data_IF_761715458722
#
_entry.id   IF_761715458722
#
_cell.length_a   1.000
_cell.length_b   1.000
_cell.length_c   1.000
_cell.angle_alpha   90.00
_cell.angle_beta   90.00
_cell.angle_gamma   90.00
#
_symmetry.space_group_name_H-M   'P 1'
#
loop_
_entity.id
_entity.type
_entity.pdbx_description
1 polymer ?
#
# COMPACT_ATOMS: atom_id res chain seq x y z
N UNK A 1 31.00 -19.27 -26.69
CA UNK A 1 32.34 -18.18 -25.77
C UNK A 1 33.74 -19.03 -25.77
N UNK A 2 34.39 -18.34 -26.02
CA UNK A 2 35.82 -19.26 -25.55
C UNK A 2 36.18 -18.98 -24.02
N UNK A 3 36.21 -20.08 -23.59
CA UNK A 3 37.74 -19.60 -21.97
C UNK A 3 38.52 -18.62 -21.90
N UNK A 4 39.39 -18.29 -21.16
CA UNK A 4 40.31 -17.62 -20.85
C UNK A 4 41.68 -18.28 -21.60
N UNK A 5 41.63 -19.86 -20.99
CA UNK A 5 42.67 -20.77 -21.47
C UNK A 5 42.55 -21.13 -22.79
N UNK A 6 41.45 -20.99 -23.48
CA UNK A 6 41.25 -21.13 -24.79
C UNK A 6 41.98 -19.71 -25.98
N UNK A 7 41.65 -18.73 -24.74
CA UNK A 7 42.15 -17.21 -25.74
C UNK A 7 43.58 -17.11 -25.33
N UNK A 8 44.10 -17.41 -24.43
CA UNK A 8 45.30 -17.26 -24.09
C UNK A 8 46.08 -18.36 -24.95
N UNK A 9 45.65 -19.40 -25.58
CA UNK A 9 45.91 -20.49 -26.11
C UNK A 9 46.08 -19.89 -27.82
N UNK A 10 44.83 -19.10 -28.40
CA UNK A 10 44.76 -18.87 -29.84
C UNK A 10 45.64 -17.64 -29.64
N UNK A 11 45.92 -17.00 -28.75
CA UNK A 11 46.90 -15.83 -29.03
C UNK A 11 48.37 -16.15 -28.90
N UNK A 12 48.79 -17.26 -28.02
CA UNK A 12 50.04 -17.96 -28.25
C UNK A 12 50.71 -18.57 -29.85
N UNK A 13 49.46 -19.65 -29.96
CA UNK A 13 49.37 -20.49 -31.59
C UNK A 13 49.70 -19.43 -32.58
N UNK A 14 49.03 -17.94 -32.37
CA UNK A 14 49.27 -16.81 -33.70
C UNK A 14 50.28 -16.43 -32.77
N UNK A 15 51.21 -16.20 -32.02
CA UNK A 15 52.62 -15.79 -32.24
C UNK A 15 53.43 -16.74 -32.40
N UNK A 16 53.59 -17.98 -32.56
CA UNK A 16 54.53 -19.07 -33.13
C UNK A 16 54.21 -18.91 -34.54
N UNK A 17 53.33 -18.08 -35.30
CA UNK A 17 52.96 -18.04 -36.62
C UNK A 17 51.84 -19.11 -37.78
N UNK A 18 50.92 -19.69 -36.67
CA UNK A 18 49.84 -20.32 -37.06
C UNK A 18 49.01 -19.36 -37.58
N UNK A 19 48.09 -20.03 -38.37
CA UNK A 19 47.24 -19.56 -39.86
C UNK A 19 45.90 -19.75 -38.79
N UNK A 20 45.16 -18.08 -38.94
CA UNK A 20 43.85 -18.57 -38.14
C UNK A 20 43.21 -19.93 -38.22
N UNK A 21 43.17 -20.80 -39.61
CA UNK A 21 42.42 -21.53 -40.00
C UNK A 21 42.80 -22.79 -39.75
N UNK A 22 44.02 -22.80 -38.92
CA UNK A 22 44.99 -24.01 -38.42
C UNK A 22 44.34 -23.64 -36.90
N UNK A 23 44.52 -22.77 -36.54
CA UNK A 23 44.08 -21.96 -35.01
C UNK A 23 42.17 -22.56 -34.44
N UNK A 24 41.79 -22.15 -35.32
CA UNK A 24 40.40 -22.55 -35.65
C UNK A 24 39.93 -24.21 -35.39
N UNK A 25 40.93 -24.84 -36.19
CA UNK A 25 40.74 -26.60 -36.17
C UNK A 25 41.47 -26.80 -34.72
N UNK A 26 42.41 -26.45 -34.28
CA UNK A 26 43.00 -26.66 -33.24
C UNK A 26 42.02 -26.22 -32.27
N UNK A 27 41.46 -25.71 -31.56
CA UNK A 27 40.56 -25.36 -30.42
C UNK A 27 39.26 -25.64 -30.56
N UNK A 28 38.54 -26.47 -31.82
CA UNK A 28 37.35 -26.02 -32.63
C UNK A 28 36.18 -25.38 -32.45
N UNK A 29 36.77 -24.17 -33.05
CA UNK A 29 35.93 -23.20 -32.79
C UNK A 29 35.81 -22.98 -34.27
N UNK A 30 34.85 -21.43 -34.51
CA UNK A 30 34.57 -21.34 -35.88
C UNK A 30 36.05 -20.08 -36.69
N UNK A 31 36.17 -20.00 -37.39
CA UNK A 31 37.00 -18.96 -37.71
C UNK A 31 37.54 -17.28 -37.34
N UNK A 32 35.53 -17.29 -37.60
CA UNK A 32 35.01 -15.66 -37.43
C UNK A 32 35.34 -15.80 -36.25
N UNK A 33 35.17 -16.67 -35.41
CA UNK A 33 34.81 -16.49 -34.05
C UNK A 33 36.60 -16.22 -33.14
N UNK A 34 37.53 -17.11 -33.80
CA UNK A 34 39.12 -16.74 -33.66
C UNK A 34 39.61 -15.62 -34.19
N UNK A 35 39.11 -15.11 -35.06
CA UNK A 35 39.18 -13.82 -35.90
C UNK A 35 38.74 -12.42 -35.18
N UNK A 36 37.62 -12.73 -34.33
CA UNK A 36 37.34 -11.41 -33.80
C UNK A 36 37.70 -11.32 -32.26
N UNK A 37 38.50 -12.63 -31.71
CA UNK A 37 39.00 -12.37 -30.81
C UNK A 37 40.43 -11.66 -30.78
N UNK A 38 41.22 -12.42 -31.63
CA UNK A 38 42.63 -11.64 -32.10
C UNK A 38 42.70 -10.58 -32.42
N UNK A 39 41.41 -10.13 -33.01
CA UNK A 39 41.59 -8.50 -33.25
C UNK A 39 41.01 -8.16 -32.04
N UNK A 40 40.78 -8.13 -31.12
CA UNK A 40 40.09 -7.82 -29.69
C UNK A 40 38.82 -7.10 -29.90
N UNK A 41 38.19 -7.27 -30.98
CA UNK A 41 36.82 -7.28 -30.97
C UNK A 41 35.76 -8.04 -29.98
N UNK A 42 35.92 -8.86 -29.52
CA UNK A 42 35.23 -9.46 -28.49
C UNK A 42 36.72 -9.89 -27.15
N UNK A 43 35.94 -9.57 -25.70
CA UNK A 43 36.70 -9.80 -24.32
C UNK A 43 35.47 -11.14 -24.02
N UNK A 44 36.95 -12.20 -22.99
CA UNK A 44 36.48 -13.33 -22.99
C UNK A 44 35.71 -12.73 -21.81
N UNK A 45 34.62 -13.72 -21.83
CA UNK A 45 33.42 -13.69 -20.26
C UNK A 45 32.32 -12.40 -20.33
N UNK A 46 32.23 -11.57 -21.78
CA UNK A 46 31.98 -10.46 -22.07
C UNK A 46 31.18 -10.91 -23.46
N UNK A 47 29.38 -10.50 -22.88
CA UNK A 47 28.55 -11.32 -24.25
C UNK A 47 28.47 -9.71 -24.95
N UNK A 48 28.93 -9.75 -26.29
CA UNK A 48 28.30 -8.44 -27.40
C UNK A 48 26.61 -8.07 -26.61
N UNK A 49 26.70 -7.09 -26.20
CA UNK A 49 25.06 -6.29 -26.13
C UNK A 49 24.56 -6.24 -27.31
N UNK A 50 23.73 -6.49 -28.21
CA UNK A 50 23.01 -6.26 -29.34
C UNK A 50 21.30 -6.03 -29.59
N UNK A 51 21.22 -5.85 -28.09
CA UNK A 51 20.06 -5.58 -27.88
C UNK A 51 19.68 -4.30 -26.79
N UNK A 52 19.03 -3.10 -26.65
CA UNK A 52 18.80 -1.74 -25.95
C UNK A 52 18.31 -2.50 -24.92
N UNK A 53 18.75 -2.44 -23.69
CA UNK A 53 18.26 -2.72 -22.47
C UNK A 53 17.05 -1.99 -21.99
N UNK A 54 15.89 -2.64 -22.03
CA UNK A 54 14.64 -1.85 -21.68
C UNK A 54 14.74 -1.18 -20.53
N UNK A 55 15.73 -1.15 -19.91
CA UNK A 55 15.85 -0.59 -18.67
C UNK A 55 16.44 0.97 -18.79
N UNK A 56 17.44 0.90 -19.92
CA UNK A 56 17.90 2.14 -20.02
C UNK A 56 17.11 3.13 -20.42
N UNK A 57 15.58 3.10 -20.76
CA UNK A 57 14.64 3.61 -21.16
C UNK A 57 14.19 4.41 -20.36
N UNK A 58 14.13 3.79 -19.26
CA UNK A 58 13.10 4.12 -17.70
C UNK A 58 14.13 4.48 -16.85
N UNK A 59 15.08 4.64 -16.77
CA UNK A 59 16.54 4.91 -16.26
C UNK A 59 16.41 5.91 -15.43
N UNK A 60 16.34 7.09 -16.88
CA UNK A 60 16.29 8.41 -16.05
C UNK A 60 14.87 8.90 -15.20
N UNK A 61 13.91 8.02 -15.73
CA UNK A 61 12.72 8.35 -14.22
C UNK A 61 13.14 7.98 -13.26
N UNK A 62 13.63 6.54 -12.89
CA UNK A 62 13.43 5.94 -12.29
C UNK A 62 14.62 6.73 -11.20
N UNK A 63 16.02 7.16 -11.63
CA UNK A 63 16.48 8.10 -11.20
C UNK A 63 15.85 9.75 -10.23
N UNK A 64 14.98 10.16 -11.30
CA UNK A 64 14.25 11.03 -10.95
C UNK A 64 13.54 10.82 -9.14
N UNK A 65 12.69 10.00 -9.76
CA UNK A 65 11.75 9.34 -8.55
C UNK A 65 12.09 8.90 -7.14
N UNK A 66 13.86 8.56 -7.36
CA UNK A 66 14.67 8.13 -6.00
C UNK A 66 15.36 9.55 -5.93
N UNK A 67 15.39 10.70 -6.43
CA UNK A 67 15.60 12.06 -6.10
C UNK A 67 14.62 12.31 -5.42
N UNK A 68 13.33 12.36 -5.75
CA UNK A 68 11.97 12.97 -5.26
C UNK A 68 12.13 12.29 -4.25
N UNK A 69 11.84 10.64 -4.21
CA UNK A 69 11.75 10.27 -3.15
C UNK A 69 12.27 9.31 -2.83
N UNK A 70 13.22 9.25 -2.08
CA UNK A 70 14.30 8.70 -1.73
C UNK A 70 14.26 6.40 -1.10
N UNK A 71 12.59 6.60 -0.33
CA UNK A 71 12.55 5.70 0.50
C UNK A 71 11.06 4.98 -0.48
N UNK A 72 11.31 5.67 -1.74
CA UNK A 72 9.80 4.83 -2.66
C UNK A 72 10.00 3.70 -2.57
N UNK A 73 9.15 2.89 -2.38
CA UNK A 73 9.58 0.81 -2.39
C UNK A 73 9.76 0.52 -4.03
N UNK A 74 10.67 -0.51 -4.32
CA UNK A 74 10.83 -0.86 -5.29
C UNK A 74 9.17 -1.43 -6.43
N UNK A 75 8.63 -2.07 -5.34
CA UNK A 75 7.02 -2.32 -6.31
C UNK A 75 6.34 -1.22 -6.42
N UNK A 76 6.46 -0.12 -5.85
CA UNK A 76 5.72 1.40 -6.05
C UNK A 76 6.26 1.91 -7.70
N UNK A 77 8.15 2.01 -7.82
CA UNK A 77 8.95 2.34 -9.11
C UNK A 77 8.32 1.16 -9.83
N UNK A 78 8.43 0.10 -9.86
CA UNK A 78 8.05 -0.80 -10.42
C UNK A 78 6.47 -0.93 -11.32
N UNK A 79 5.55 -0.71 -10.87
CA UNK A 79 4.25 -0.16 -11.36
C UNK A 79 4.12 1.35 -11.85
N UNK A 80 5.08 2.15 -11.35
CA UNK A 80 5.01 3.44 -12.53
C UNK A 80 5.73 3.06 -13.27
N UNK A 81 6.53 2.37 -13.62
CA UNK A 81 7.23 2.13 -14.93
C UNK A 81 6.85 1.25 -15.68
N UNK A 82 5.58 0.40 -15.49
CA UNK A 82 4.96 -0.69 -16.16
C UNK A 82 3.92 0.39 -16.87
N UNK A 83 3.61 1.46 -16.12
CA UNK A 83 2.31 1.93 -16.53
C UNK A 83 2.51 3.67 -17.73
N UNK A 84 4.13 3.74 -17.87
CA UNK A 84 4.78 4.69 -18.64
C UNK A 84 5.24 4.21 -19.98
N UNK A 85 4.15 4.38 -20.91
CA UNK A 85 5.11 4.51 -22.43
C UNK A 85 5.87 4.53 -22.90
N UNK A 86 7.01 3.20 -23.44
CA UNK A 86 6.25 2.02 -23.65
C UNK A 86 5.50 0.81 -23.08
N UNK A 87 6.07 1.13 -21.42
CA UNK A 87 5.68 0.36 -20.43
C UNK A 87 7.04 -0.92 -20.44
N UNK A 88 7.66 -0.73 -19.08
CA UNK A 88 8.81 -1.87 -18.86
C UNK A 88 8.16 -3.25 -18.35
N UNK A 89 8.29 -4.19 -19.88
CA UNK A 89 7.74 -5.23 -19.98
C UNK A 89 9.12 -6.31 -19.52
N UNK A 90 9.93 -6.60 -18.37
CA UNK A 90 10.74 -7.15 -17.78
C UNK A 90 10.17 -7.59 -16.58
N UNK A 91 10.65 -8.66 -15.75
CA UNK A 91 9.78 -9.58 -14.48
C UNK A 91 10.00 -8.41 -13.35
N UNK A 92 9.55 -8.41 -12.25
CA UNK A 92 9.70 -7.33 -10.91
C UNK A 92 11.90 -7.44 -10.81
N UNK A 93 12.10 -9.33 -10.69
CA UNK A 93 13.26 -9.85 -9.80
C UNK A 93 13.93 -9.09 -10.99
N UNK A 94 14.04 -8.98 -12.07
CA UNK A 94 14.95 -8.45 -13.32
C UNK A 94 14.89 -6.98 -12.57
N UNK A 95 14.21 -5.86 -12.81
CA UNK A 95 13.77 -4.76 -12.02
C UNK A 95 14.59 -4.56 -10.77
N UNK A 96 14.07 -5.09 -9.88
CA UNK A 96 15.26 -5.33 -9.03
C UNK A 96 16.75 -5.48 -8.78
N UNK A 97 16.87 -5.94 -10.13
CA UNK A 97 18.44 -6.53 -10.36
C UNK A 97 19.32 -5.72 -10.71
N UNK A 98 18.78 -4.86 -11.65
CA UNK A 98 18.94 -3.37 -12.14
C UNK A 98 19.25 -2.18 -11.49
N UNK A 99 18.47 -2.23 -10.23
CA UNK A 99 18.33 -1.00 -9.19
C UNK A 99 19.27 -1.46 -8.83
N UNK A 100 20.11 -2.85 -7.95
CA UNK A 100 20.83 -2.90 -7.78
C UNK A 100 22.33 -2.92 -7.99
N UNK A 101 22.66 -3.52 -9.43
CA UNK A 101 23.97 -3.46 -10.16
C UNK A 101 23.93 -2.05 -10.48
N UNK A 102 23.10 -1.04 -10.74
CA UNK A 102 22.77 0.16 -11.14
C UNK A 102 23.62 1.17 -10.53
N UNK A 103 23.55 0.70 -8.92
CA UNK A 103 23.89 1.76 -8.07
C UNK A 103 22.66 2.82 -7.37
N UNK A 104 21.56 2.22 -8.64
CA UNK A 104 20.15 3.53 -8.14
C UNK A 104 19.20 3.48 -6.62
N UNK A 105 19.52 2.53 -5.78
CA UNK A 105 18.68 2.12 -4.74
C UNK A 105 20.24 2.11 -3.53
N UNK A 106 20.66 3.18 -2.89
CA UNK A 106 21.31 2.70 -1.50
C UNK A 106 20.55 2.66 -0.41
N UNK A 107 20.53 1.72 0.42
CA UNK A 107 20.00 1.14 1.61
C UNK A 107 19.93 2.40 2.22
N UNK A 108 19.11 2.78 2.67
CA UNK A 108 18.50 3.61 4.34
C UNK A 108 19.11 2.72 5.57
N UNK A 109 19.61 2.68 6.56
CA UNK A 109 19.64 2.07 7.70
C UNK A 109 18.59 1.72 8.68
N UNK A 110 17.96 3.16 8.30
CA UNK A 110 16.24 2.57 8.58
C UNK A 110 15.28 2.21 7.68
N UNK A 111 15.39 1.78 6.41
CA UNK A 111 14.99 0.75 6.01
C UNK A 111 15.51 -0.73 6.04
N UNK A 112 16.57 -0.72 6.14
CA UNK A 112 17.27 -2.16 6.59
C UNK A 112 17.31 -2.78 7.79
N UNK A 113 17.12 -2.35 8.89
CA UNK A 113 16.91 -2.71 10.02
C UNK A 113 15.55 -3.30 10.17
N UNK A 114 15.27 -4.65 9.67
CA UNK A 114 14.33 -5.45 10.43
C UNK A 114 15.36 -6.97 11.69
N UNK A 115 15.64 -5.73 12.64
CA UNK A 115 16.24 -6.12 14.07
C UNK A 115 15.04 -7.68 14.46
N UNK A 116 16.10 -8.97 14.06
CA UNK A 116 16.01 -10.38 14.06
C UNK A 116 14.96 -10.63 15.90
N UNK A 117 14.32 -9.94 15.75
CA UNK A 117 13.29 -9.95 16.95
C UNK A 117 12.59 -11.50 16.69
N UNK A 118 12.91 -12.55 17.56
CA UNK A 118 11.94 -13.79 17.07
C UNK A 118 10.56 -13.25 17.67
N UNK A 119 9.86 -13.28 16.32
CA UNK A 119 8.30 -13.46 16.42
C UNK A 119 7.85 -14.27 16.51
N UNK A 120 6.85 -14.75 17.70
CA UNK A 120 6.07 -15.83 17.61
C UNK A 120 4.87 -15.72 16.58
N UNK A 121 4.54 -16.93 16.14
CA UNK A 121 3.25 -16.47 15.23
C UNK A 121 1.91 -16.46 15.73
N UNK A 122 1.19 -15.67 15.86
CA UNK A 122 0.45 -15.49 16.18
C UNK A 122 -0.99 -16.18 15.18
N UNK A 123 -1.25 -16.96 15.52
CA UNK A 123 -2.72 -17.55 14.64
C UNK A 123 -3.23 -16.43 14.95
N UNK A 124 -4.57 -16.46 13.62
CA UNK A 124 -5.79 -15.53 13.55
C UNK A 124 -6.32 -16.43 12.61
N UNK A 125 -7.58 -17.27 13.57
CA UNK A 125 -8.63 -17.77 12.83
C UNK A 125 -9.77 -17.41 12.04
N UNK A 126 -10.13 -17.62 10.55
CA UNK A 126 -10.67 -16.93 9.69
C UNK A 126 -11.93 -16.37 10.42
N UNK A 127 -12.30 -14.82 10.26
CA UNK A 127 -13.58 -14.28 10.90
C UNK A 127 -13.88 -14.29 12.08
N UNK A 128 -12.16 -14.52 12.98
CA UNK A 128 -12.25 -14.20 14.41
C UNK A 128 -12.21 -12.91 14.85
N UNK A 129 -11.20 -11.95 13.85
CA UNK A 129 -11.02 -10.66 14.70
C UNK A 129 -11.01 -9.83 13.13
N UNK A 130 -11.29 -8.50 13.11
CA UNK A 130 -11.05 -7.14 13.05
C UNK A 130 -10.38 -6.42 13.72
N UNK A 131 -9.36 -6.18 12.78
CA UNK A 131 -8.00 -5.03 13.85
C UNK A 131 -8.20 -3.59 13.34
N UNK A 132 -8.48 -2.94 14.23
CA UNK A 132 -9.01 -1.08 14.16
C UNK A 132 -7.41 -0.42 14.57
N UNK A 133 -7.42 0.46 13.28
CA UNK A 133 -6.29 1.87 13.70
C UNK A 133 -6.36 2.91 13.06
N UNK A 134 -5.96 3.90 13.62
CA UNK A 134 -6.16 5.12 12.52
C UNK A 134 -4.76 5.85 12.08
N UNK A 135 -4.45 5.80 11.16
CA UNK A 135 -4.16 6.92 10.45
C UNK A 135 -3.90 8.27 10.74
N UNK A 136 -2.70 8.82 10.53
CA UNK A 136 -3.14 10.25 10.80
C UNK A 136 -1.92 11.02 9.73
N UNK A 137 -2.46 11.89 9.40
CA UNK A 137 -2.36 12.71 7.84
C UNK A 137 -1.88 14.39 8.07
N UNK A 138 -1.08 14.76 8.51
CA UNK A 138 -0.99 15.59 9.23
C UNK A 138 -0.40 17.04 7.97
N UNK A 139 0.02 15.95 6.96
CA UNK A 139 0.39 16.71 5.55
C UNK A 139 -0.40 17.17 4.05
N UNK A 140 -1.68 17.12 3.92
CA UNK A 140 -2.48 16.75 3.11
C UNK A 140 -2.50 17.94 1.87
N UNK A 141 -2.71 17.68 0.15
CA UNK A 141 -2.97 18.57 -0.47
C UNK A 141 -3.70 19.55 -0.65
N UNK A 142 -4.74 19.39 0.25
CA UNK A 142 -5.96 20.28 0.71
C UNK A 142 -5.78 21.14 1.45
N UNK A 143 -4.41 21.33 2.06
CA UNK A 143 -4.05 21.92 3.05
C UNK A 143 -4.47 21.96 4.73
N UNK A 144 -5.50 21.02 4.93
CA UNK A 144 -5.92 20.28 6.14
C UNK A 144 -5.53 18.87 6.79
N UNK A 145 -5.82 18.56 8.27
CA UNK A 145 -5.50 17.75 8.21
C UNK A 145 -6.32 16.50 7.76
N UNK A 146 -6.08 15.25 7.64
CA UNK A 146 -6.71 14.06 7.65
C UNK A 146 -7.28 13.01 8.59
N UNK A 147 -7.55 12.03 8.41
CA UNK A 147 -7.49 10.87 9.07
C UNK A 147 -7.88 9.99 8.65
N UNK A 148 -7.42 8.38 8.64
CA UNK A 148 -7.87 7.56 7.61
C UNK A 148 -8.02 6.00 8.71
N UNK A 149 -9.28 5.79 9.33
CA UNK A 149 -9.62 4.66 9.93
C UNK A 149 -9.21 3.35 9.06
N UNK A 150 -8.72 2.71 9.71
CA UNK A 150 -8.11 1.47 8.98
C UNK A 150 -8.54 0.38 9.41
N UNK A 151 -9.94 -0.57 8.84
CA UNK A 151 -9.84 -1.62 9.43
C UNK A 151 -9.73 -3.16 8.94
N UNK A 152 -9.00 -4.34 9.42
CA UNK A 152 -7.98 -4.87 8.60
C UNK A 152 -8.60 -6.38 9.56
N UNK A 153 -9.29 -7.24 8.36
CA UNK A 153 -9.59 -9.09 8.49
C UNK A 153 -7.89 -9.31 8.92
N UNK A 154 -8.00 -9.86 10.04
CA UNK A 154 -6.41 -10.03 10.26
C UNK A 154 -6.02 -11.62 9.95
N UNK A 155 -7.30 -12.67 9.59
CA UNK A 155 -6.77 -13.94 8.71
C UNK A 155 -6.07 -13.62 7.50
N UNK A 156 -7.05 -12.80 6.60
CA UNK A 156 -6.90 -12.84 4.88
C UNK A 156 -5.60 -11.58 4.83
N UNK A 157 -5.72 -10.62 5.98
CA UNK A 157 -4.99 -9.12 5.77
C UNK A 157 -5.71 -8.60 4.54
N UNK A 158 -7.10 -8.63 4.45
CA UNK A 158 -8.07 -7.91 3.52
C UNK A 158 -8.27 -6.53 4.38
N UNK A 159 -7.91 -5.59 3.69
CA UNK A 159 -8.97 -4.53 4.79
C UNK A 159 -9.28 -3.19 3.76
N UNK A 160 -9.96 -2.68 4.73
CA UNK A 160 -11.07 -1.18 4.35
C UNK A 160 -10.32 0.23 4.97
N UNK A 161 -10.55 1.12 4.04
CA UNK A 161 -10.14 2.40 4.99
C UNK A 161 -10.94 3.54 4.59
N UNK A 162 -11.21 4.71 5.62
CA UNK A 162 -12.20 5.96 5.21
C UNK A 162 -11.94 6.68 6.20
N UNK A 163 -11.94 8.09 4.91
CA UNK A 163 -11.21 9.27 5.45
C UNK A 163 -11.95 9.75 6.65
N UNK A 164 -11.69 10.85 7.44
CA UNK A 164 -12.43 11.26 8.03
C UNK A 164 -11.43 12.60 8.56
N UNK A 165 -12.29 13.24 8.80
CA UNK A 165 -11.82 14.92 9.52
C UNK A 165 -11.65 15.38 10.54
N UNK A 166 -11.45 14.17 11.63
CA UNK A 166 -11.91 13.82 13.42
C UNK A 166 -11.66 12.37 13.45
N UNK A 167 -11.06 12.10 14.62
CA UNK A 167 -10.80 10.88 15.04
C UNK A 167 -12.01 10.79 16.60
N UNK A 168 -13.17 11.85 16.51
CA UNK A 168 -14.02 11.43 17.67
C UNK A 168 -14.60 10.35 17.65
N UNK A 169 -15.87 10.09 18.77
CA UNK A 169 -16.51 8.87 19.09
C UNK A 169 -17.42 8.80 17.45
N UNK A 170 -18.23 9.72 17.21
CA UNK A 170 -18.80 10.21 16.24
C UNK A 170 -18.10 9.40 14.74
N UNK A 171 -17.08 9.82 14.42
CA UNK A 171 -16.56 9.72 12.82
C UNK A 171 -16.10 8.50 13.36
N UNK A 172 -15.48 7.76 14.67
CA UNK A 172 -15.03 6.42 14.97
C UNK A 172 -15.87 5.69 14.40
N UNK A 173 -17.55 5.88 14.78
CA UNK A 173 -18.45 5.08 14.97
C UNK A 173 -19.55 4.87 12.86
N UNK A 174 -19.19 5.99 12.12
CA UNK A 174 -19.27 5.96 11.56
C UNK A 174 -18.00 5.19 10.68
N UNK A 175 -17.06 5.66 10.47
CA UNK A 175 -16.10 4.80 10.01
C UNK A 175 -15.95 3.37 9.76
N UNK A 176 -16.27 2.63 11.03
CA UNK A 176 -16.32 1.46 11.44
C UNK A 176 -17.74 0.90 10.52
N UNK A 177 -18.38 1.59 10.19
CA UNK A 177 -20.06 1.19 9.20
C UNK A 177 -19.31 0.97 7.94
N UNK A 178 -18.77 2.19 7.41
CA UNK A 178 -18.28 1.85 6.08
C UNK A 178 -17.05 1.26 5.39
N UNK A 179 -16.28 1.28 6.61
CA UNK A 179 -15.23 0.08 6.17
C UNK A 179 -15.62 -1.53 6.31
N UNK A 180 -16.80 -1.84 6.90
CA UNK A 180 -17.30 -2.82 7.02
C UNK A 180 -18.26 -2.97 6.23
N UNK A 181 -18.72 -2.29 5.60
CA UNK A 181 -19.66 -2.25 4.43
C UNK A 181 -18.74 -2.64 3.22
N UNK A 182 -17.58 -1.92 2.73
CA UNK A 182 -16.41 -2.47 2.13
C UNK A 182 -15.68 -3.66 2.23
N UNK A 183 -15.85 -4.29 3.19
CA UNK A 183 -15.59 -5.50 3.80
C UNK A 183 -16.17 -6.60 3.39
N UNK A 184 -17.92 -6.22 3.86
CA UNK A 184 -18.86 -6.89 3.03
C UNK A 184 -19.23 -8.09 4.41
N UNK A 185 -18.81 -7.43 5.50
CA UNK A 185 -19.56 -7.63 7.17
C UNK A 185 -18.50 -7.77 8.32
N UNK A 186 -18.60 -8.21 9.46
CA UNK A 186 -17.57 -8.33 10.30
C UNK A 186 -17.67 -9.70 10.65
N UNK A 187 -15.95 -9.22 11.81
CA UNK A 187 -16.10 -10.35 12.27
C UNK A 187 -16.62 -10.93 13.75
N UNK A 188 -16.20 -11.83 14.63
CA UNK A 188 -16.66 -11.69 16.20
C UNK A 188 -16.03 -11.12 16.71
N UNK A 189 -14.89 -10.40 16.86
CA UNK A 189 -14.32 -9.38 17.72
C UNK A 189 -13.43 -8.39 16.65
N UNK A 190 -13.52 -7.21 17.72
CA UNK A 190 -13.11 -5.89 17.23
C UNK A 190 -11.62 -5.38 18.06
N UNK A 191 -10.42 -5.81 17.66
CA UNK A 191 -9.00 -5.48 18.38
C UNK A 191 -9.04 -4.30 18.15
N UNK A 192 -9.01 -3.22 18.89
CA UNK A 192 -8.73 -1.72 19.01
C UNK A 192 -7.16 -1.42 19.89
N UNK A 193 -6.69 -0.24 19.67
CA UNK A 193 -6.15 0.22 20.29
C UNK A 193 -6.81 0.95 21.72
N UNK A 194 -5.24 1.38 22.84
CA UNK A 194 -6.79 2.05 23.77
C UNK A 194 -6.72 3.31 23.46
N UNK A 195 -7.93 3.33 22.64
CA UNK A 195 -8.26 4.82 22.48
C UNK A 195 -9.26 5.10 22.93
N UNK A 196 -9.11 6.20 23.35
CA UNK A 196 -10.10 7.35 24.53
C UNK A 196 -11.87 6.86 23.90
N UNK A 197 -11.68 6.84 23.06
CA UNK A 197 -13.10 6.87 22.02
C UNK A 197 -14.19 5.37 22.29
N UNK A 198 -13.03 4.49 22.71
CA UNK A 198 -13.86 2.83 23.13
C UNK A 198 -13.00 2.86 24.09
N UNK A 199 -11.50 2.58 25.06
CA UNK A 199 -11.85 2.45 26.05
C UNK A 199 -11.57 3.43 27.00
N UNK A 200 -12.16 2.89 28.49
CA UNK A 200 -11.55 3.75 29.65
C UNK A 200 -10.24 4.14 29.77
N UNK A 201 -9.74 5.23 29.50
CA UNK A 201 -8.23 5.77 29.93
C UNK A 201 -7.79 4.71 31.18
N UNK A 202 -6.77 3.84 31.08
CA UNK A 202 -5.73 3.55 31.82
C UNK A 202 -6.48 2.06 32.09
N UNK A 203 -7.43 1.51 32.04
CA UNK A 203 -8.52 0.04 32.23
C UNK A 203 -8.59 -0.69 31.44
N UNK A 204 -9.04 -1.68 31.02
CA UNK A 204 -9.48 -2.20 30.09
C UNK A 204 -11.00 -3.03 29.62
N UNK A 205 -12.01 -1.73 30.19
CA UNK A 205 -13.05 -1.57 30.41
C UNK A 205 -13.57 -0.68 28.80
N UNK A 206 -14.74 -1.30 27.96
CA UNK A 206 -15.31 -0.62 27.01
C UNK A 206 -16.04 0.98 27.51
N UNK A 207 -15.63 1.95 26.85
CA UNK A 207 -16.67 3.14 26.96
C UNK A 207 -18.11 3.13 27.08
N UNK A 208 -18.90 3.53 28.08
CA UNK A 208 -20.38 3.35 28.42
C UNK A 208 -21.14 4.13 27.05
N UNK A 209 -20.24 5.32 26.40
CA UNK A 209 -20.61 5.40 25.16
C UNK A 209 -20.95 4.52 24.05
N UNK A 210 -19.72 3.54 23.99
CA UNK A 210 -19.28 3.18 22.84
C UNK A 210 -19.76 1.65 23.00
N UNK A 211 -20.29 0.86 24.46
CA UNK A 211 -20.76 -0.22 24.46
C UNK A 211 -22.53 -0.76 23.38
N UNK A 212 -22.88 0.45 23.69
CA UNK A 212 -24.15 0.28 22.65
C UNK A 212 -23.92 0.27 21.05
N UNK A 213 -23.03 0.53 20.84
CA UNK A 213 -22.19 -0.05 19.31
C UNK A 213 -21.84 -1.01 19.29
N UNK A 214 -20.99 -1.69 20.08
CA UNK A 214 -20.76 -3.19 19.89
C UNK A 214 -21.67 -4.02 19.97
N UNK A 215 -22.56 -3.52 20.67
CA UNK A 215 -24.17 -4.21 21.20
C UNK A 215 -24.99 -4.88 19.25
N UNK A 216 -25.10 -2.74 19.22
CA UNK A 216 -25.57 -3.23 17.45
C UNK A 216 -24.70 -4.04 16.15
N UNK A 217 -23.90 -4.38 16.77
CA UNK A 217 -22.75 -5.10 15.63
C UNK A 217 -22.66 -7.05 15.92
N UNK A 218 -23.25 -6.72 16.82
CA UNK A 218 -22.58 -7.82 17.83
C UNK A 218 -21.34 -8.56 17.95
N UNK A 219 -20.84 -7.38 18.49
CA UNK A 219 -19.00 -7.95 18.76
C UNK A 219 -18.30 -7.91 19.45
N UNK A 220 -17.80 -8.67 20.28
CA UNK A 220 -16.54 -8.29 21.27
C UNK A 220 -15.79 -7.67 21.14
N UNK A 221 -15.31 -6.62 22.14
CA UNK A 221 -14.23 -5.22 22.24
C UNK A 221 -13.01 -6.44 22.76
N UNK A 222 -11.56 -6.01 22.18
CA UNK A 222 -10.39 -6.30 22.56
C UNK A 222 -9.81 -5.85 22.70
N UNK A 223 -9.56 -4.95 24.10
CA UNK A 223 -8.18 -3.93 23.74
C UNK A 223 -7.04 -4.35 23.86
N UNK A 224 -6.19 -3.79 22.61
CA UNK A 224 -4.36 -4.24 22.82
C UNK A 224 -3.97 -4.62 24.25
N UNK A 225 -3.29 -5.37 24.80
CA UNK A 225 -2.83 -5.35 25.86
C UNK A 225 -1.43 -4.53 25.83
N UNK A 226 -1.22 -4.26 27.44
CA UNK A 226 0.01 -2.87 27.75
C UNK A 226 1.45 -3.69 26.63
N UNK A 227 2.19 -3.18 26.42
CA UNK A 227 3.27 -3.68 25.61
C UNK A 227 3.76 -4.72 24.81
N UNK A 228 2.65 -5.31 24.76
CA UNK A 228 2.38 -6.48 23.36
C UNK A 228 1.89 -5.95 22.16
N UNK A 229 2.90 -5.18 21.34
CA UNK A 229 2.42 -4.27 19.95
C UNK A 229 2.57 -5.80 18.67
N UNK A 230 2.58 -6.55 19.34
CA UNK A 230 2.94 -7.81 18.06
C UNK A 230 1.41 -8.32 17.72
N UNK A 231 0.78 -7.84 19.08
CA UNK A 231 -1.06 -8.24 18.13
C UNK A 231 -1.83 -7.59 17.58
N UNK A 232 -1.09 -6.57 16.88
CA UNK A 232 -1.47 -5.48 17.02
C UNK A 232 -0.99 -5.54 14.84
N UNK A 233 -0.27 -5.78 15.17
CA UNK A 233 1.18 -6.28 14.01
C UNK A 233 0.51 -5.99 12.39
N UNK A 234 -1.13 -6.45 12.26
CA UNK A 234 -1.57 -6.99 11.24
C UNK A 234 -1.80 -5.72 10.67
N UNK A 235 -2.88 -4.57 11.36
CA UNK A 235 -3.53 -3.46 11.18
C UNK A 235 -1.97 -2.51 10.76
N UNK A 236 -1.07 -2.35 11.54
CA UNK A 236 -0.02 -1.87 11.67
C UNK A 236 0.92 -1.76 10.16
N UNK A 237 0.99 -3.46 9.86
CA UNK A 237 1.18 -3.71 8.35
C UNK A 237 1.02 -3.29 7.18
N UNK A 238 -0.61 -2.89 7.52
CA UNK A 238 -1.69 -2.27 6.66
C UNK A 238 -1.31 -0.62 6.46
N UNK A 239 -1.42 -0.29 7.74
CA UNK A 239 -1.09 1.34 7.82
C UNK A 239 0.50 1.70 6.97
N UNK A 240 1.14 0.67 7.45
CA UNK A 240 2.59 1.16 6.55
C UNK A 240 2.18 0.68 5.32
N UNK A 241 1.43 -0.41 4.37
CA UNK A 241 1.36 -0.41 3.26
C UNK A 241 0.78 0.28 2.74
N UNK A 242 -0.83 0.88 3.35
CA UNK A 242 -1.20 2.06 2.35
C UNK A 242 -0.11 3.54 2.47
N UNK A 243 0.44 3.90 3.43
CA UNK A 243 1.22 4.87 3.53
C UNK A 243 2.34 4.98 2.40
N UNK A 244 3.26 3.69 1.92
CA UNK A 244 4.53 3.65 1.35
C UNK A 244 3.74 3.35 0.19
N UNK A 245 2.98 2.56 -0.03
CA UNK A 245 2.96 1.91 -1.23
C UNK A 245 1.25 2.72 -2.36
N UNK A 246 0.48 3.64 -1.27
CA UNK A 246 -0.51 4.76 -2.02
C UNK A 246 -0.37 6.29 -1.61
N UNK A 247 -0.30 6.46 -0.45
CA UNK A 247 -0.43 7.90 -0.28
C UNK A 247 0.71 8.87 -0.46
N UNK A 248 2.08 8.17 -0.41
CA UNK A 248 3.15 8.50 -0.78
C UNK A 248 3.34 9.07 -2.68
N UNK A 249 2.12 8.57 -3.23
CA UNK A 249 2.25 8.22 -4.77
C UNK A 249 0.93 9.05 -5.49
N UNK A 250 0.27 8.68 -4.18
CA UNK A 250 -1.70 9.22 -4.65
C UNK A 250 -1.58 10.71 -5.65
N UNK A 251 -2.42 11.24 -6.41
CA UNK A 251 -2.57 12.24 -6.70
C UNK A 251 -3.70 12.79 -6.35
N UNK A 252 -4.00 13.61 -5.22
CA UNK A 252 -5.69 13.43 -4.73
C UNK A 252 -5.74 15.09 -4.47
N UNK A 253 -6.80 15.68 -4.49
CA UNK A 253 -7.02 17.11 -4.26
C UNK A 253 -7.92 17.52 -3.01
N UNK A 254 -8.91 16.43 -2.89
CA UNK A 254 -9.67 16.34 -1.75
C UNK A 254 -9.93 15.31 -1.15
N UNK A 255 -10.33 15.23 0.10
CA UNK A 255 -10.53 14.11 1.37
C UNK A 255 -11.39 12.79 0.62
N UNK A 256 -12.39 13.42 -0.42
CA UNK A 256 -13.57 12.51 -1.73
C UNK A 256 -13.09 12.06 -2.27
N UNK A 257 -11.68 12.90 -3.13
CA UNK A 257 -11.11 12.13 -4.25
C UNK A 257 -10.19 10.85 -3.88
N UNK A 258 -9.59 11.47 -2.39
CA UNK A 258 -8.88 10.36 -1.91
C UNK A 258 -9.66 9.12 -1.34
N UNK A 259 -10.68 9.39 -0.94
CA UNK A 259 -11.81 8.12 -0.48
C UNK A 259 -11.95 7.35 -2.11
N UNK A 260 -12.23 7.83 -2.78
CA UNK A 260 -12.38 7.03 -4.07
C UNK A 260 -11.42 6.12 -4.66
N UNK A 261 -9.87 7.00 -4.76
CA UNK A 261 -9.19 6.69 -5.36
C UNK A 261 -8.26 5.36 -4.43
N UNK A 262 -8.70 5.04 -2.93
CA UNK A 262 -7.95 4.07 -1.93
C UNK A 262 -8.84 3.58 -1.93
N UNK A 263 -10.23 2.96 -2.52
CA UNK A 263 -10.61 2.26 -2.43
C UNK A 263 -10.64 1.39 -3.67
N UNK A 264 -10.90 2.56 -4.82
CA UNK A 264 -10.16 1.74 -6.19
C UNK A 264 -9.00 0.91 -6.08
N UNK A 265 -7.99 1.15 -5.32
CA UNK A 265 -6.68 0.52 -5.45
C UNK A 265 -6.64 -0.23 -4.30
N UNK A 266 -7.11 -0.64 -3.03
CA UNK A 266 -7.66 -1.61 -2.37
C UNK A 266 -8.13 -2.10 -3.64
N UNK A 267 -9.12 -2.33 -4.29
CA UNK A 267 -9.36 -3.66 -5.09
C UNK A 267 -8.29 -4.26 -6.15
N UNK A 268 -7.74 -2.87 -6.89
CA UNK A 268 -7.11 -3.46 -7.99
C UNK A 268 -5.70 -3.54 -7.24
N UNK A 269 -4.99 -3.33 -6.51
CA UNK A 269 -3.85 -3.61 -5.80
C UNK A 269 -3.44 -4.38 -4.29
N UNK A 270 -4.52 -3.96 -3.41
CA UNK A 270 -4.09 -4.35 -2.34
C UNK A 270 -4.36 -5.61 -1.95
N UNK A 271 -5.90 -6.21 -2.41
CA UNK A 271 -6.08 -7.30 -2.94
C UNK A 271 -5.72 -8.76 -3.38
N UNK A 272 -4.76 -7.92 -4.31
CA UNK A 272 -4.82 -8.75 -5.51
C UNK A 272 -2.81 -9.32 -5.04
N UNK A 273 -2.56 -8.65 -3.66
CA UNK A 273 -1.26 -9.10 -3.10
C UNK A 273 -0.94 -10.57 -2.42
N UNK A 274 -0.21 -11.20 -3.07
CA UNK A 274 -0.14 -13.11 -2.58
C UNK A 274 0.57 -13.03 -0.99
N UNK A 275 -0.37 -13.71 -0.47
CA UNK A 275 -0.02 -14.34 0.65
C UNK A 275 0.23 -15.62 1.05
N UNK A 276 0.98 -16.08 1.44
CA UNK A 276 1.33 -17.77 1.68
C UNK A 276 0.04 -18.21 2.68
N UNK A 277 -0.32 -19.34 2.15
CA UNK A 277 -1.07 -20.49 2.68
C UNK A 277 -0.42 -21.66 3.46
N UNK A 278 -0.98 -21.68 4.75
CA UNK A 278 -0.29 -22.81 5.54
C UNK A 278 -0.32 -23.82 4.49
N UNK A 279 -1.91 -24.62 4.15
CA UNK A 279 -2.24 -25.83 3.44
C UNK A 279 -1.82 -25.71 1.94
N UNK A 280 -1.05 -25.08 1.07
CA UNK A 280 -0.98 -24.62 -0.85
C UNK A 280 -0.11 -23.54 -0.85
N UNK A 281 -0.83 -22.99 -2.41
CA UNK A 281 0.15 -22.07 -3.23
C UNK A 281 -0.26 -21.17 -2.12
N UNK A 282 0.58 -20.22 -2.95
CA UNK A 282 0.21 -18.89 -1.98
C UNK A 282 -1.40 -17.88 -2.99
N UNK A 283 -2.10 -17.77 -1.78
CA UNK A 283 -3.27 -17.34 -2.81
C UNK A 283 -3.42 -15.28 -2.71
N UNK A 284 -4.42 -14.89 -3.30
CA UNK A 284 -4.85 -13.52 -3.24
C UNK A 284 -5.60 -13.46 -2.09
N UNK A 285 -5.20 -11.75 -1.58
CA UNK A 285 -5.77 -11.84 -0.05
C UNK A 285 -7.22 -11.36 -0.57
N UNK A 286 -7.86 -11.12 -1.99
CA UNK A 286 -9.49 -11.22 -2.01
C UNK A 286 -9.37 -12.92 -1.98
N UNK A 287 -9.13 -13.69 -2.78
CA UNK A 287 -9.36 -15.39 -2.39
C UNK A 287 -9.36 -15.55 -0.98
N UNK A 288 -7.92 -15.17 -0.42
CA UNK A 288 -8.26 -15.71 1.33
C UNK A 288 -9.71 -14.98 1.96
N UNK A 289 -9.68 -13.87 2.00
CA UNK A 289 -11.22 -13.16 2.51
C UNK A 289 -12.32 -13.98 1.88
N UNK A 290 -12.08 -14.75 1.15
CA UNK A 290 -13.61 -15.24 0.73
C UNK A 290 -13.92 -16.56 1.32
N UNK A 291 -12.38 -17.00 2.06
CA UNK A 291 -12.65 -18.03 3.10
C UNK A 291 -13.13 -17.72 4.68
N UNK A 292 -13.41 -16.32 4.98
CA UNK A 292 -13.81 -15.93 6.68
C UNK A 292 -14.99 -15.95 6.52
N UNK A 293 -16.14 -16.38 7.32
CA UNK A 293 -17.08 -16.62 7.80
C UNK A 293 -17.61 -15.23 8.48
N UNK A 294 -17.84 -14.45 7.67
CA UNK A 294 -18.04 -12.50 8.06
C UNK A 294 -19.86 -12.96 8.36
N UNK A 295 -20.15 -12.46 9.89
CA UNK A 295 -21.18 -11.90 9.73
C UNK A 295 -21.96 -10.99 9.33
N UNK A 296 -23.12 -11.01 8.70
CA UNK A 296 -23.60 -9.73 8.03
C UNK A 296 -24.12 -8.81 8.95
N UNK A 297 -24.12 -7.36 8.42
CA UNK A 297 -24.13 -6.05 9.09
C UNK A 297 -25.90 -6.04 9.55
N UNK A 298 -26.05 -5.23 10.51
CA UNK A 298 -27.22 -5.12 11.12
C UNK A 298 -27.80 -3.99 9.51
N UNK A 299 -29.32 -4.24 9.33
CA UNK A 299 -29.77 -3.52 8.10
C UNK A 299 -29.37 -1.93 8.24
N UNK A 300 -29.12 -0.86 9.08
CA UNK A 300 -28.73 0.20 9.38
C UNK A 300 -28.04 0.25 10.06
N UNK A 301 -27.12 1.52 10.14
CA UNK A 301 -26.10 1.79 10.65
C UNK A 301 -26.19 2.26 12.22
N UNK A 302 -25.24 2.14 12.91
CA UNK A 302 -25.73 2.69 14.42
C UNK A 302 -25.92 4.29 14.73
N UNK A 303 -27.25 4.60 14.88
CA UNK A 303 -27.46 6.28 14.77
C UNK A 303 -26.33 6.93 15.76
N UNK A 304 -25.86 7.97 14.76
CA UNK A 304 -25.10 8.97 15.74
C UNK A 304 -24.98 9.98 14.69
N UNK A 305 -24.85 11.14 15.71
CA UNK A 305 -24.59 13.00 14.89
C UNK A 305 -23.25 13.19 14.74
N UNK A 306 -22.74 13.78 13.73
CA UNK A 306 -21.57 14.28 13.79
C UNK A 306 -21.94 15.92 13.36
N UNK A 307 -21.12 16.36 14.34
CA UNK A 307 -20.94 17.91 14.22
C UNK A 307 -19.88 18.64 13.75
N UNK A 308 -19.94 18.98 12.42
CA UNK A 308 -18.77 19.77 11.71
C UNK A 308 -19.00 21.20 11.71
N UNK A 309 -17.88 22.60 11.16
CA UNK A 309 -18.28 23.65 11.35
C UNK A 309 -17.90 23.93 9.76
N UNK A 310 -18.35 24.77 8.89
CA UNK A 310 -18.18 24.60 7.44
C UNK A 310 -18.21 26.52 7.40
N UNK A 311 -17.66 27.02 6.47
CA UNK A 311 -17.47 28.15 5.87
C UNK A 311 -18.70 28.02 4.92
N UNK A 312 -19.83 29.36 4.67
CA UNK A 312 -20.76 29.43 3.45
C UNK A 312 -19.76 30.05 2.65
N UNK A 313 -19.53 29.26 1.11
CA UNK A 313 -18.98 29.57 0.28
C UNK A 313 -19.67 30.65 -0.52
N UNK A 314 -19.02 31.39 -1.55
CA UNK A 314 -19.26 33.15 -1.88
C UNK A 314 -20.11 32.38 -2.84
N UNK A 315 -20.77 31.33 -3.16
CA UNK A 315 -22.02 30.96 -4.45
C UNK A 315 -22.76 30.16 -3.61
N UNK A 316 -22.83 31.24 -2.43
CA UNK A 316 -24.04 30.62 -0.81
C UNK A 316 -23.83 29.06 -0.91
N UNK A 317 -23.16 27.75 -0.98
CA UNK A 317 -22.80 27.06 -1.10
C UNK A 317 -22.44 26.29 0.29
N UNK A 318 -22.37 25.37 0.99
CA UNK A 318 -21.43 24.60 2.11
C UNK A 318 -21.21 23.30 1.38
N UNK A 319 -20.44 22.63 1.01
CA UNK A 319 -19.49 21.68 0.98
C UNK A 319 -19.34 20.40 2.03
N UNK A 320 -20.08 19.53 2.01
CA UNK A 320 -19.77 18.36 3.06
C UNK A 320 -19.91 16.75 2.02
N UNK A 321 -18.63 16.45 2.21
CA UNK A 321 -18.27 14.85 1.71
C UNK A 321 -18.54 14.49 0.45
N UNK A 322 -18.37 15.92 -0.45
CA UNK A 322 -18.35 15.92 -2.19
C UNK A 322 -19.77 16.63 -2.40
N UNK A 323 -20.69 16.84 -1.24
CA UNK A 323 -21.87 17.00 -1.82
C UNK A 323 -22.06 18.89 -1.34
N UNK A 324 -22.75 19.55 -2.30
CA UNK A 324 -23.03 20.67 -2.13
C UNK A 324 -24.32 21.11 -1.58
N UNK A 325 -24.50 21.64 -0.73
CA UNK A 325 -25.83 22.28 -0.35
C UNK A 325 -26.33 23.58 0.03
N UNK A 326 -27.39 24.40 -0.86
CA UNK A 326 -27.28 25.81 -0.81
C UNK A 326 -28.01 26.11 0.42
N UNK A 327 -27.91 27.60 1.05
CA UNK A 327 -27.86 28.32 2.07
C UNK A 327 -28.15 29.10 1.68
N UNK A 328 -29.17 30.38 2.64
CA UNK A 328 -29.24 31.27 2.23
C UNK A 328 -28.31 32.31 1.98
N UNK A 329 -28.66 33.36 0.58
CA UNK A 329 -27.41 34.13 0.41
C UNK A 329 -26.90 35.06 1.58
N UNK A 330 -27.64 35.35 2.22
CA UNK A 330 -27.44 36.31 3.16
C UNK A 330 -26.23 35.49 4.49
N UNK A 331 -25.66 34.32 4.71
CA UNK A 331 -24.70 33.82 5.38
C UNK A 331 -23.25 33.82 4.44
N UNK A 332 -23.55 33.94 3.43
CA UNK A 332 -21.63 33.92 2.41
C UNK A 332 -21.12 34.17 3.64
N UNK A 333 -19.79 33.76 3.85
CA UNK A 333 -18.78 33.79 4.60
C UNK A 333 -18.86 34.01 5.93
N UNK A 334 -20.14 33.75 6.74
CA UNK A 334 -20.46 32.92 7.70
C UNK A 334 -19.81 31.32 7.95
N UNK A 335 -18.93 31.42 9.46
CA UNK A 335 -19.49 30.08 9.82
C UNK A 335 -20.70 29.33 10.23
N UNK A 336 -20.79 28.19 9.82
CA UNK A 336 -22.36 27.21 9.90
C UNK A 336 -21.52 26.35 10.47
N UNK A 337 -22.52 25.99 11.56
CA UNK A 337 -22.61 24.33 12.39
C UNK A 337 -23.45 23.18 11.54
N UNK A 338 -22.99 22.49 10.81
CA UNK A 338 -23.17 21.35 10.15
C UNK A 338 -23.47 19.99 11.44
N UNK A 339 -24.84 19.83 11.51
CA UNK A 339 -25.45 18.20 12.04
C UNK A 339 -25.56 17.31 10.75
N UNK A 340 -24.65 16.23 10.97
CA UNK A 340 -25.10 14.85 10.13
C UNK A 340 -25.86 13.85 10.40
N UNK A 341 -27.09 13.85 10.75
CA UNK A 341 -27.41 12.32 11.31
C UNK A 341 -27.41 11.10 10.70
N UNK A 342 -26.16 10.04 10.79
CA UNK A 342 -26.08 9.19 10.36
C UNK A 342 -26.95 7.98 11.39
N UNK A 343 -27.21 6.53 10.35
CA UNK A 343 -27.99 5.58 10.42
C UNK A 343 -29.31 5.61 10.86
N UNK A 344 -30.45 6.70 10.04
CA UNK A 344 -31.14 7.02 10.22
C UNK A 344 -32.19 6.84 8.80
N UNK A 345 -33.35 6.32 8.78
CA UNK A 345 -33.99 6.05 7.59
C UNK A 345 -34.26 7.61 7.16
N UNK A 346 -33.97 8.50 7.38
CA UNK A 346 -34.14 10.22 6.88
C UNK A 346 -32.76 10.36 7.14
N UNK A 347 -31.37 10.58 6.92
CA UNK A 347 -30.78 10.80 7.20
C UNK A 347 -30.41 12.33 6.47
N UNK A 348 -30.63 13.17 7.79
CA UNK A 348 -30.88 14.49 7.05
C UNK A 348 -29.09 15.54 7.54
N UNK A 349 -29.29 16.62 7.14
CA UNK A 349 -28.39 17.44 7.18
C UNK A 349 -28.72 18.41 7.86
N UNK A 350 -28.42 19.01 8.81
CA UNK A 350 -29.06 19.86 9.30
C UNK A 350 -27.97 21.24 9.57
N UNK A 351 -28.15 22.87 9.46
CA UNK A 351 -27.07 23.93 9.13
C UNK A 351 -28.02 25.14 10.53
N UNK A 352 -26.83 25.29 11.27
CA UNK A 352 -27.23 25.90 12.06
C UNK A 352 -25.93 27.31 12.26
N UNK A 353 -26.53 28.96 12.30
CA UNK A 353 -25.73 29.35 12.06
C UNK A 353 -25.36 29.81 13.82
#
# INVERSE_FOLDING_TARGET
>A
MITQGEDVEIHALRKQGWSISAIARHVGRDRKTVRSYLNNERSVGVRARQVVDPFDLIEPYVRQRLIDDRHVRATVLYREVQALPPGYGRAYNTFCRHLRDRGLRPHCEGCSSSNGRAHGDIEHPPGEEVQWDWLELHDTPWGAAAFVLVGVLSHSGKFRCWFSESMDQAHLVVGIHEVLLRLGGTARRWRVDRMATVIVPGTDEVQASFAPVAKHYGVGIDPCPPRHPNRKGVVEKSIDYVTQSWWRTAAVGSLSDAQVLLDRWCDLVADQRLRDSDDGPAVTVAVAATAEPLRALPAAAYPIMINLQRVVAANALVSLWGNRYSVPPGFVGANVQVRHRHGTDHGGVEFFV
#
